data_IF_552936567316
#
_entry.id   IF_552936567316
#
_cell.length_a   1.000
_cell.length_b   1.000
_cell.length_c   1.000
_cell.angle_alpha   90.00
_cell.angle_beta   90.00
_cell.angle_gamma   90.00
#
_symmetry.space_group_name_H-M   'P 1'
#
loop_
_entity.id
_entity.type
_entity.pdbx_description
1 polymer ?
#
# COMPACT_ATOMS: atom_id res chain seq x y z
N UNK A 1 0.23 -47.21 31.31
CA UNK A 1 0.87 -45.66 31.19
C UNK A 1 1.47 -45.44 29.59
N UNK A 2 0.87 -44.51 29.57
CA UNK A 2 0.88 -43.59 28.12
C UNK A 2 1.82 -42.65 28.02
N UNK A 3 3.02 -43.22 27.35
CA UNK A 3 4.14 -42.17 27.21
C UNK A 3 3.44 -40.91 26.27
N UNK A 4 2.97 -39.97 27.09
CA UNK A 4 2.96 -39.05 26.39
C UNK A 4 4.44 -38.64 25.02
N UNK A 5 4.06 -38.20 24.05
CA UNK A 5 5.39 -37.91 22.74
C UNK A 5 5.35 -36.18 23.42
N UNK A 6 6.75 -36.39 23.77
CA UNK A 6 6.92 -34.94 23.90
C UNK A 6 7.13 -34.26 22.58
N UNK A 7 6.47 -33.09 22.15
CA UNK A 7 6.25 -32.10 21.04
C UNK A 7 7.75 -31.60 20.51
N UNK A 8 8.92 -31.67 19.54
CA UNK A 8 9.66 -31.62 19.67
C UNK A 8 9.95 -30.06 19.45
N UNK A 9 9.10 -29.54 19.39
CA UNK A 9 9.22 -27.87 19.26
C UNK A 9 9.85 -27.19 21.29
N UNK A 10 9.34 -28.12 22.19
CA UNK A 10 9.52 -27.43 23.56
C UNK A 10 11.29 -28.06 24.00
N UNK A 11 11.91 -29.22 23.45
CA UNK A 11 13.08 -29.56 22.81
C UNK A 11 14.02 -29.02 22.86
N UNK A 12 13.75 -28.08 21.42
CA UNK A 12 14.52 -27.45 20.56
C UNK A 12 14.12 -25.90 21.26
N UNK A 13 13.27 -25.53 21.94
CA UNK A 13 13.07 -24.38 22.94
C UNK A 13 14.07 -24.27 24.03
N UNK A 14 13.91 -25.20 24.60
CA UNK A 14 14.93 -25.67 25.72
C UNK A 14 16.16 -25.73 25.67
N UNK A 15 16.63 -26.52 24.67
CA UNK A 15 18.27 -26.08 24.38
C UNK A 15 18.79 -24.53 23.69
N UNK A 16 17.64 -24.37 23.33
CA UNK A 16 17.83 -22.86 22.88
C UNK A 16 18.18 -21.84 24.00
N UNK A 17 17.93 -22.16 25.25
CA UNK A 17 17.40 -21.12 26.33
C UNK A 17 18.94 -22.05 27.24
N UNK A 18 18.94 -22.95 27.29
CA UNK A 18 20.66 -23.03 27.76
C UNK A 18 21.74 -22.50 27.22
N UNK A 19 21.78 -23.11 26.00
CA UNK A 19 22.96 -22.32 25.60
C UNK A 19 23.06 -20.63 25.33
N UNK A 20 21.88 -19.72 25.82
CA UNK A 20 21.86 -18.72 25.85
C UNK A 20 22.73 -18.44 26.73
N UNK A 21 21.89 -18.87 28.16
CA UNK A 21 22.69 -19.01 29.42
C UNK A 21 24.08 -19.18 29.49
N UNK A 22 24.55 -20.25 28.92
CA UNK A 22 25.70 -20.56 28.94
C UNK A 22 26.67 -19.43 28.57
N UNK A 23 26.71 -19.26 27.17
CA UNK A 23 27.22 -17.61 26.77
C UNK A 23 26.97 -16.44 27.28
N UNK A 24 25.95 -16.45 28.24
CA UNK A 24 26.15 -14.81 29.06
C UNK A 24 26.77 -15.43 30.63
N UNK A 25 27.00 -16.57 30.94
CA UNK A 25 28.08 -16.96 31.55
C UNK A 25 29.68 -16.61 31.56
N UNK A 26 29.74 -17.20 30.72
CA UNK A 26 30.98 -16.91 29.48
C UNK A 26 31.52 -15.57 29.74
N UNK A 27 30.98 -14.43 29.75
CA UNK A 27 30.88 -13.28 29.55
C UNK A 27 31.26 -12.90 27.89
N UNK A 28 31.14 -13.56 27.14
CA UNK A 28 30.75 -13.87 26.08
C UNK A 28 29.73 -13.07 25.50
N UNK A 29 28.82 -11.78 25.64
CA UNK A 29 27.44 -10.94 25.74
C UNK A 29 27.76 -10.46 24.70
N UNK A 30 28.84 -11.49 23.05
CA UNK A 30 27.68 -10.98 21.92
C UNK A 30 26.37 -10.74 21.97
N UNK A 31 25.99 -9.77 22.02
CA UNK A 31 24.52 -8.79 22.47
C UNK A 31 23.84 -9.80 20.88
N UNK A 32 23.60 -10.74 20.65
CA UNK A 32 22.67 -10.83 19.54
C UNK A 32 21.27 -10.34 19.43
N UNK A 33 21.64 -8.84 19.06
CA UNK A 33 20.83 -7.52 18.63
C UNK A 33 19.14 -8.53 18.62
N UNK A 34 18.50 -7.99 19.07
CA UNK A 34 17.14 -8.87 18.71
C UNK A 34 16.76 -8.38 17.85
N UNK A 35 16.81 -8.58 16.64
CA UNK A 35 16.89 -8.43 15.16
C UNK A 35 15.34 -8.41 15.03
N UNK A 36 14.72 -7.18 14.73
CA UNK A 36 13.33 -7.27 14.32
C UNK A 36 12.85 -7.88 13.71
N UNK A 37 11.83 -8.72 13.35
CA UNK A 37 11.43 -9.54 12.64
C UNK A 37 11.20 -8.37 11.32
N UNK A 38 12.09 -8.99 10.33
CA UNK A 38 11.85 -8.51 9.33
C UNK A 38 10.68 -7.94 8.39
N UNK A 39 10.48 -6.54 8.16
CA UNK A 39 8.64 -6.11 7.85
C UNK A 39 8.33 -6.76 6.80
N UNK A 40 7.20 -6.67 6.83
CA UNK A 40 6.70 -6.82 5.32
C UNK A 40 7.24 -6.25 4.19
N UNK A 41 6.95 -7.19 2.86
CA UNK A 41 7.77 -6.25 1.67
C UNK A 41 7.43 -5.16 1.77
N UNK A 42 8.13 -3.83 1.17
CA UNK A 42 7.35 -3.00 0.81
C UNK A 42 6.92 -2.89 -0.57
N UNK A 43 5.92 -2.70 -1.02
CA UNK A 43 4.82 -2.61 -1.93
C UNK A 43 4.95 -1.63 -2.70
N UNK A 44 5.55 -0.04 -2.30
CA UNK A 44 6.33 0.99 -3.28
C UNK A 44 7.49 1.49 -3.32
N UNK A 45 8.08 0.19 -4.28
CA UNK A 45 9.56 0.54 -4.64
C UNK A 45 10.07 1.79 -5.35
N UNK A 46 11.48 2.18 -5.38
CA UNK A 46 11.34 3.37 -6.07
C UNK A 46 11.35 2.95 -7.53
N UNK A 47 11.55 1.65 -7.85
CA UNK A 47 11.39 1.35 -9.40
C UNK A 47 10.24 1.21 -9.48
N UNK A 48 9.14 0.98 -9.24
CA UNK A 48 7.47 1.00 -9.14
C UNK A 48 6.80 2.18 -9.65
N UNK A 49 7.72 2.76 -8.53
CA UNK A 49 6.92 4.50 -8.68
C UNK A 49 7.48 4.79 -10.13
N UNK A 50 8.84 5.06 -10.59
CA UNK A 50 9.37 5.36 -11.65
C UNK A 50 8.84 5.07 -13.04
N UNK A 51 8.46 3.58 -12.87
CA UNK A 51 7.31 2.80 -14.22
C UNK A 51 6.26 3.70 -14.25
N UNK A 52 5.42 3.12 -12.92
CA UNK A 52 3.98 4.06 -13.45
C UNK A 52 4.23 5.69 -13.58
N UNK A 53 5.17 6.64 -12.82
CA UNK A 53 5.61 7.90 -13.91
C UNK A 53 5.75 8.11 -15.15
N UNK A 54 6.27 7.12 -15.50
CA UNK A 54 6.85 7.04 -17.01
C UNK A 54 5.21 6.82 -18.14
N UNK A 55 4.62 5.70 -17.64
CA UNK A 55 3.07 5.47 -18.14
C UNK A 55 2.31 6.42 -17.71
N UNK A 56 2.47 7.28 -16.52
CA UNK A 56 1.63 8.26 -16.95
C UNK A 56 2.14 9.85 -17.59
N UNK A 57 3.20 9.84 -17.69
CA UNK A 57 3.88 11.08 -18.25
C UNK A 57 3.69 11.19 -20.24
N UNK A 58 3.52 9.92 -20.58
CA UNK A 58 3.12 9.53 -21.99
C UNK A 58 1.67 10.31 -22.52
N UNK A 59 1.70 10.54 -23.55
CA UNK A 59 0.56 11.19 -24.35
C UNK A 59 -0.75 10.63 -24.31
N UNK A 60 -1.11 9.35 -23.68
CA UNK A 60 -1.95 8.46 -23.76
C UNK A 60 -1.68 7.91 -22.16
N UNK A 61 -2.07 8.82 -20.74
CA UNK A 61 -1.59 8.18 -19.50
C UNK A 61 -2.79 6.92 -19.49
N UNK A 62 -2.38 5.80 -18.98
CA UNK A 62 -3.01 4.68 -18.79
C UNK A 62 -3.71 5.00 -17.38
N UNK A 63 -4.94 4.57 -17.18
CA UNK A 63 -5.55 4.33 -16.29
C UNK A 63 -5.07 3.69 -14.92
N UNK A 64 -6.08 4.39 -13.68
CA UNK A 64 -5.26 3.33 -12.49
C UNK A 64 -5.70 1.81 -12.71
N UNK A 65 -6.89 1.30 -12.95
CA UNK A 65 -7.20 0.12 -13.48
C UNK A 65 -5.79 -0.49 -14.28
N UNK A 66 -5.78 -0.08 -15.75
CA UNK A 66 -5.01 -0.79 -16.68
C UNK A 66 -3.32 -0.62 -15.70
N UNK A 67 -2.97 0.00 -14.85
CA UNK A 67 -1.84 0.19 -14.41
C UNK A 67 -1.75 -0.80 -13.09
N UNK A 68 -2.60 -1.22 -12.41
CA UNK A 68 -3.03 -1.94 -11.64
C UNK A 68 -3.08 -3.41 -12.29
N UNK A 69 -3.34 -3.43 -12.94
CA UNK A 69 -3.53 -4.91 -14.31
C UNK A 69 -2.09 -5.37 -14.68
N UNK A 70 -1.96 -4.14 -14.92
CA UNK A 70 0.31 -4.49 -15.88
C UNK A 70 0.84 -4.66 -14.62
N UNK A 71 0.68 -4.12 -13.76
CA UNK A 71 2.08 -4.30 -11.93
C UNK A 71 1.23 -4.92 -11.57
N UNK A 72 0.64 -6.07 -11.82
CA UNK A 72 -0.25 -6.98 -10.53
C UNK A 72 -0.24 -6.10 -8.70
N UNK A 73 -0.38 -4.82 -8.94
CA UNK A 73 -0.56 -3.99 -7.78
C UNK A 73 -1.87 -3.61 -7.39
N UNK A 74 -2.71 -3.81 -6.30
CA UNK A 74 -4.17 -3.06 -6.33
C UNK A 74 -4.11 -1.96 -6.93
N UNK A 75 -5.14 -1.18 -7.11
CA UNK A 75 -5.37 -0.13 -7.81
C UNK A 75 -5.48 0.72 -6.23
N UNK A 76 -5.52 0.79 -5.32
CA UNK A 76 -5.39 1.40 -4.10
C UNK A 76 -4.14 1.48 -3.90
N UNK A 77 -3.04 1.02 -4.08
CA UNK A 77 -1.82 1.10 -3.88
C UNK A 77 -1.74 1.85 -5.10
N UNK A 78 -1.93 1.55 -6.45
CA UNK A 78 -1.44 2.75 -7.74
C UNK A 78 -1.71 4.35 -7.01
N UNK A 79 -3.38 3.74 -6.59
CA UNK A 79 -3.48 5.62 -6.07
C UNK A 79 -2.42 6.08 -5.27
N UNK A 80 -2.35 5.38 -4.25
CA UNK A 80 -1.47 5.74 -2.99
C UNK A 80 0.20 6.27 -3.51
N UNK A 81 0.58 5.51 -4.71
CA UNK A 81 1.72 6.24 -5.64
C UNK A 81 1.36 7.33 -6.42
N UNK A 82 0.47 7.47 -6.90
CA UNK A 82 0.11 8.72 -7.55
C UNK A 82 -0.21 9.99 -6.71
N UNK A 83 -0.79 9.96 -5.56
CA UNK A 83 -1.11 11.13 -4.86
C UNK A 83 0.00 11.38 -3.46
N UNK A 84 0.86 10.43 -3.42
CA UNK A 84 1.54 10.30 -2.09
C UNK A 84 3.30 10.82 -2.73
N UNK A 85 3.35 9.98 -3.72
CA UNK A 85 5.01 9.61 -4.67
C UNK A 85 5.25 10.69 -5.76
N UNK A 86 4.05 10.88 -6.49
CA UNK A 86 3.67 11.68 -7.24
C UNK A 86 3.04 13.07 -7.85
N UNK A 87 3.51 13.48 -6.35
CA UNK A 87 2.34 14.76 -6.15
C UNK A 87 0.87 15.08 -6.63
N UNK A 88 0.06 14.01 -6.81
CA UNK A 88 -1.32 13.68 -7.30
C UNK A 88 -1.60 14.87 -8.41
N UNK A 89 -0.34 14.98 -9.39
CA UNK A 89 -0.44 15.76 -10.56
C UNK A 89 -1.14 15.02 -11.78
N UNK A 90 -2.38 14.49 -10.89
CA UNK A 90 -3.27 13.40 -12.45
C UNK A 90 -4.07 14.74 -12.98
N UNK A 91 -3.74 14.76 -14.39
CA UNK A 91 -4.42 15.63 -15.04
C UNK A 91 -5.89 14.85 -15.11
N UNK A 92 -7.09 15.79 -14.49
CA UNK A 92 -8.83 16.00 -14.50
C UNK A 92 -8.60 15.71 -16.21
N UNK A 93 -9.46 15.31 -16.49
CA UNK A 93 -10.28 15.53 -18.18
C UNK A 93 -10.41 16.95 -18.24
N UNK A 94 -9.74 17.52 -18.86
CA UNK A 94 -10.13 19.05 -19.42
C UNK A 94 -10.73 18.97 -20.74
N UNK A 95 -11.39 17.60 -20.76
CA UNK A 95 -12.16 17.55 -22.51
C UNK A 95 -13.87 17.32 -21.12
N UNK A 96 -14.77 18.50 -21.55
CA UNK A 96 -16.21 18.50 -20.99
C UNK A 96 -16.51 19.07 -22.73
N UNK A 97 -17.88 18.15 -22.44
CA UNK A 97 -18.60 18.48 -23.54
C UNK A 97 -19.27 19.60 -23.41
N UNK A 98 -19.06 19.75 -24.71
CA UNK A 98 -20.22 21.59 -25.08
C UNK A 98 -21.39 20.85 -24.71
N UNK A 99 -21.86 21.52 -24.00
CA UNK A 99 -23.21 21.65 -23.68
C UNK A 99 -23.97 22.66 -24.09
N UNK A 100 -25.59 22.15 -24.71
CA UNK A 100 -26.37 23.01 -25.04
C UNK A 100 -26.80 23.96 -23.83
N UNK A 101 -27.22 24.95 -24.35
CA UNK A 101 -28.07 25.98 -23.13
C UNK A 101 -28.87 24.97 -22.51
N UNK A 102 -30.01 24.09 -22.88
CA UNK A 102 -30.91 23.29 -22.20
C UNK A 102 -30.45 22.92 -20.97
N UNK A 103 -28.83 21.71 -21.66
CA UNK A 103 -28.46 20.91 -20.89
C UNK A 103 -27.50 21.83 -19.70
N UNK A 104 -27.27 23.10 -19.81
CA UNK A 104 -26.53 24.06 -18.66
C UNK A 104 -27.81 24.17 -17.92
N UNK A 105 -28.59 24.77 -17.92
CA UNK A 105 -29.97 25.08 -17.32
C UNK A 105 -30.27 24.03 -16.55
N UNK A 106 -30.25 23.02 -16.53
CA UNK A 106 -30.74 21.75 -16.74
C UNK A 106 -30.17 21.57 -15.13
N UNK A 107 -28.61 21.81 -15.87
CA UNK A 107 -27.52 21.22 -14.54
C UNK A 107 -27.50 22.39 -13.23
N UNK A 108 -27.60 23.41 -13.63
CA UNK A 108 -27.54 24.47 -12.49
C UNK A 108 -28.73 24.40 -11.50
N UNK A 109 -30.49 24.07 -12.26
CA UNK A 109 -31.07 23.95 -11.57
C UNK A 109 -31.46 22.67 -10.66
N UNK A 110 -30.78 21.83 -10.81
CA UNK A 110 -29.97 20.40 -9.64
C UNK A 110 -28.81 20.48 -8.90
N UNK A 111 -28.22 21.34 -9.61
CA UNK A 111 -27.08 21.84 -8.29
C UNK A 111 -27.76 22.95 -6.74
N UNK A 112 -29.03 23.72 -7.74
CA UNK A 112 -29.62 24.46 -6.76
C UNK A 112 -30.32 23.42 -5.69
N UNK A 113 -31.23 22.67 -5.63
CA UNK A 113 -31.78 21.89 -5.19
C UNK A 113 -30.99 20.57 -4.47
N UNK A 114 -29.23 20.34 -4.97
CA UNK A 114 -28.58 19.69 -4.23
C UNK A 114 -27.86 20.52 -2.57
N UNK A 115 -27.61 21.83 -3.02
CA UNK A 115 -27.40 22.92 -2.04
C UNK A 115 -28.24 23.30 -1.30
N UNK A 116 -29.60 23.04 -1.42
CA UNK A 116 -30.56 23.20 -0.32
C UNK A 116 -30.73 22.30 0.50
N UNK A 117 -30.41 21.13 -0.14
CA UNK A 117 -30.13 19.48 1.07
C UNK A 117 -28.97 19.67 1.69
N UNK A 118 -28.11 20.60 1.30
CA UNK A 118 -26.28 20.10 2.13
C UNK A 118 -26.88 21.17 3.23
N UNK A 119 -27.77 22.71 3.10
CA UNK A 119 -27.83 23.70 3.81
C UNK A 119 -28.83 23.71 4.48
N UNK A 120 -29.97 22.81 4.60
CA UNK A 120 -31.33 22.49 5.10
C UNK A 120 -31.33 21.39 6.59
#
# INVERSE_FOLDING_TARGET
>A
MHLMGNAPDVQRAVSNLIRKNNNKAAGSDSALLSMKPPGSPKLRTPSLVAAIEKDLSGPNPLTRSALSLKYGVSATTIARVINQDLEGKVQKKCRVHVLSNKQAKQRLDRDLRFLRYING
#
